data_IF_126414082771
#
_entry.id   IF_126414082771
#
_cell.length_a   1.000
_cell.length_b   1.000
_cell.length_c   1.000
_cell.angle_alpha   90.00
_cell.angle_beta   90.00
_cell.angle_gamma   90.00
#
_symmetry.space_group_name_H-M   'P 1'
#
loop_
_entity.id
_entity.type
_entity.pdbx_description
1 polymer ?
#
# COMPACT_ATOMS: atom_id res chain seq x y z
N UNK A 1 87.27 -25.66 -46.49
CA UNK A 1 87.08 -26.71 -47.10
C UNK A 1 86.48 -27.82 -47.06
N UNK A 2 85.14 -27.95 -47.01
CA UNK A 2 84.88 -29.81 -46.10
C UNK A 2 85.85 -30.78 -47.32
N UNK A 3 86.70 -31.77 -47.36
CA UNK A 3 87.14 -33.01 -47.49
C UNK A 3 86.11 -33.73 -47.05
N UNK A 4 85.89 -34.45 -47.87
CA UNK A 4 84.53 -35.71 -48.10
C UNK A 4 85.92 -37.35 -47.86
N UNK A 5 86.04 -37.85 -46.79
CA UNK A 5 87.19 -38.61 -47.21
C UNK A 5 86.52 -40.00 -47.30
N UNK A 6 86.49 -40.71 -48.12
CA UNK A 6 86.25 -41.88 -48.52
C UNK A 6 87.00 -43.47 -48.25
N UNK A 7 87.13 -44.44 -47.47
CA UNK A 7 87.73 -45.97 -47.28
C UNK A 7 87.60 -46.51 -48.53
N UNK A 8 88.76 -46.65 -49.05
CA UNK A 8 88.75 -47.60 -50.18
C UNK A 8 89.47 -48.59 -50.06
N UNK A 9 88.73 -49.98 -49.96
CA UNK A 9 90.10 -51.12 -50.19
C UNK A 9 90.73 -51.24 -51.39
N UNK A 10 92.48 -50.94 -51.38
CA UNK A 10 93.77 -51.00 -52.27
C UNK A 10 93.92 -52.67 -52.17
N UNK A 11 93.65 -53.37 -53.22
CA UNK A 11 93.63 -54.69 -53.63
C UNK A 11 95.38 -54.94 -53.77
N UNK A 12 96.23 -53.51 -54.16
CA UNK A 12 97.69 -53.82 -54.68
C UNK A 12 99.04 -54.16 -53.96
N UNK A 13 97.90 -53.20 -52.33
CA UNK A 13 98.71 -53.26 -50.84
C UNK A 13 98.07 -53.79 -49.82
N UNK A 14 96.93 -54.40 -50.03
CA UNK A 14 96.18 -55.59 -49.15
C UNK A 14 96.02 -54.17 -47.95
N UNK A 15 95.19 -53.11 -47.75
CA UNK A 15 95.32 -52.14 -47.14
C UNK A 15 93.90 -51.04 -47.27
N UNK A 16 93.32 -50.62 -45.76
CA UNK A 16 92.32 -50.07 -46.45
C UNK A 16 93.03 -48.14 -46.18
N UNK A 17 92.76 -47.60 -47.50
CA UNK A 17 93.49 -46.04 -47.64
C UNK A 17 92.03 -45.29 -47.92
N UNK A 18 92.37 -44.38 -47.40
CA UNK A 18 91.26 -43.11 -46.66
C UNK A 18 91.84 -42.29 -47.67
N UNK A 19 91.16 -41.75 -49.01
CA UNK A 19 91.20 -40.38 -49.99
C UNK A 19 90.20 -39.23 -50.00
N UNK A 20 90.72 -38.50 -49.85
CA UNK A 20 90.03 -37.02 -50.03
C UNK A 20 89.95 -36.64 -51.12
N UNK A 21 88.63 -35.58 -51.64
CA UNK A 21 87.91 -34.79 -52.28
C UNK A 21 87.16 -33.54 -52.06
N UNK A 22 87.52 -32.67 -52.29
CA UNK A 22 87.51 -31.37 -51.78
C UNK A 22 86.02 -30.80 -52.48
N UNK A 23 84.85 -30.83 -51.05
CA UNK A 23 83.82 -30.33 -51.58
C UNK A 23 83.08 -28.46 -50.93
N UNK A 24 82.65 -28.10 -51.62
CA UNK A 24 82.48 -26.93 -51.07
C UNK A 24 80.71 -26.63 -50.75
N UNK A 25 80.32 -26.09 -49.50
CA UNK A 25 79.30 -25.91 -48.67
C UNK A 25 79.19 -24.80 -48.68
N UNK A 26 77.62 -24.20 -48.33
CA UNK A 26 76.89 -23.39 -47.65
C UNK A 26 75.99 -23.26 -47.13
N UNK A 27 75.75 -22.97 -45.29
CA UNK A 27 75.26 -22.49 -44.17
C UNK A 27 73.61 -23.02 -44.46
N UNK A 28 72.92 -23.23 -43.32
CA UNK A 28 72.98 -23.15 -41.81
C UNK A 28 71.63 -23.27 -41.64
N UNK A 29 71.30 -24.05 -40.01
CA UNK A 29 70.66 -23.41 -38.64
C UNK A 29 70.18 -24.47 -37.82
N UNK A 30 70.55 -24.61 -36.73
CA UNK A 30 70.96 -25.58 -35.75
C UNK A 30 69.60 -26.18 -34.71
N UNK A 31 69.73 -27.51 -34.64
CA UNK A 31 69.49 -27.86 -33.45
C UNK A 31 69.35 -29.79 -33.99
N UNK A 32 70.67 -30.23 -33.24
CA UNK A 32 70.57 -31.59 -32.84
C UNK A 32 71.83 -31.59 -32.41
N UNK A 33 72.61 -31.40 -31.34
CA UNK A 33 73.86 -31.98 -31.09
C UNK A 33 73.47 -33.32 -30.02
N UNK A 34 74.00 -34.18 -31.53
CA UNK A 34 74.22 -35.77 -31.48
C UNK A 34 74.84 -35.64 -32.61
N UNK A 35 76.49 -35.62 -32.47
CA UNK A 35 76.98 -36.94 -33.31
C UNK A 35 78.42 -37.19 -32.19
N UNK A 36 78.55 -38.34 -31.63
CA UNK A 36 79.50 -38.03 -30.76
C UNK A 36 80.53 -38.06 -31.07
N UNK A 37 81.77 -37.89 -31.18
CA UNK A 37 82.94 -38.00 -31.61
C UNK A 37 84.19 -37.79 -30.69
N UNK A 38 83.73 -38.08 -29.23
CA UNK A 38 85.15 -38.55 -28.47
C UNK A 38 86.09 -39.98 -29.06
N UNK A 39 86.84 -39.65 -29.99
CA UNK A 39 87.80 -40.22 -30.12
C UNK A 39 88.42 -41.29 -28.86
N UNK A 40 87.96 -42.26 -28.68
CA UNK A 40 88.26 -43.36 -27.63
C UNK A 40 88.98 -44.44 -28.46
N UNK A 41 90.11 -44.51 -28.42
CA UNK A 41 90.87 -46.22 -28.57
C UNK A 41 90.41 -47.01 -27.60
N UNK A 42 90.06 -47.89 -27.82
CA UNK A 42 89.59 -48.65 -26.51
C UNK A 42 90.45 -49.90 -27.59
N UNK A 43 91.75 -50.17 -26.62
CA UNK A 43 92.31 -51.48 -26.65
C UNK A 43 92.11 -52.25 -25.80
N UNK A 44 90.68 -52.74 -25.70
CA UNK A 44 90.19 -53.61 -24.86
C UNK A 44 88.83 -53.73 -24.59
N UNK A 45 88.21 -54.57 -25.16
CA UNK A 45 86.92 -55.38 -24.88
C UNK A 45 85.50 -54.51 -24.24
N UNK A 46 85.94 -53.22 -23.76
CA UNK A 46 84.35 -52.36 -23.64
C UNK A 46 83.77 -51.48 -24.14
N UNK A 47 82.87 -51.75 -24.49
CA UNK A 47 81.66 -50.74 -25.83
C UNK A 47 81.44 -49.54 -24.73
N UNK A 48 81.90 -48.27 -25.17
CA UNK A 48 81.25 -47.15 -24.37
C UNK A 48 80.50 -46.22 -25.00
N UNK A 49 79.03 -46.85 -24.71
CA UNK A 49 78.10 -45.96 -24.88
C UNK A 49 78.06 -44.06 -24.97
N UNK A 50 77.64 -44.14 -26.40
CA UNK A 50 77.42 -42.81 -27.09
C UNK A 50 76.12 -41.76 -26.44
N UNK A 51 75.99 -41.53 -25.41
CA UNK A 51 74.78 -41.36 -24.98
C UNK A 51 74.70 -39.82 -25.15
N UNK A 52 74.09 -39.19 -25.64
CA UNK A 52 73.50 -37.61 -26.28
C UNK A 52 72.97 -36.91 -24.78
N UNK A 53 74.08 -36.26 -24.16
CA UNK A 53 73.61 -35.35 -22.74
C UNK A 53 72.40 -34.44 -23.70
N UNK A 54 70.99 -34.49 -22.79
CA UNK A 54 70.22 -33.27 -22.73
C UNK A 54 70.42 -31.89 -22.09
N UNK A 55 71.23 -31.16 -22.86
CA UNK A 55 71.81 -30.20 -22.26
C UNK A 55 70.59 -28.92 -22.41
N UNK A 56 69.98 -28.63 -21.20
CA UNK A 56 69.52 -26.81 -21.40
C UNK A 56 68.34 -27.34 -20.74
N UNK A 57 67.94 -25.86 -19.43
CA UNK A 57 66.38 -26.10 -19.26
C UNK A 57 65.43 -25.57 -20.49
N UNK A 58 64.36 -25.70 -20.09
CA UNK A 58 63.08 -25.67 -20.95
C UNK A 58 62.31 -24.34 -19.90
N UNK A 59 61.55 -23.67 -20.29
CA UNK A 59 60.94 -22.48 -19.77
C UNK A 59 60.03 -22.78 -18.23
N UNK A 60 59.39 -23.81 -17.90
CA UNK A 60 59.17 -24.54 -17.04
C UNK A 60 59.55 -26.26 -16.11
N UNK A 61 60.88 -26.37 -17.17
CA UNK A 61 61.34 -27.74 -17.21
C UNK A 61 62.96 -27.86 -16.81
N UNK A 62 63.43 -28.18 -15.64
CA UNK A 62 65.04 -28.32 -14.99
C UNK A 62 65.26 -29.43 -15.10
N UNK A 63 66.84 -29.50 -16.00
CA UNK A 63 67.63 -31.01 -15.76
C UNK A 63 68.67 -30.92 -14.89
N UNK A 64 69.13 -31.39 -14.06
CA UNK A 64 70.03 -31.85 -13.59
C UNK A 64 70.71 -32.72 -13.27
N UNK A 65 72.00 -33.02 -13.54
CA UNK A 65 73.05 -34.57 -13.33
C UNK A 65 72.65 -34.88 -11.85
N UNK A 66 72.44 -36.23 -11.85
CA UNK A 66 72.68 -36.88 -10.49
C UNK A 66 73.43 -37.93 -10.54
N UNK A 67 74.82 -37.85 -10.34
CA UNK A 67 75.26 -39.11 -10.66
C UNK A 67 75.31 -38.91 -12.11
N UNK A 68 75.79 -40.30 -12.99
CA UNK A 68 75.21 -40.81 -14.09
C UNK A 68 74.41 -40.63 -14.92
N UNK A 69 73.19 -40.54 -13.89
CA UNK A 69 71.81 -40.07 -14.73
C UNK A 69 71.00 -38.43 -14.91
N UNK A 70 69.98 -38.52 -15.62
CA UNK A 70 69.53 -36.92 -15.82
C UNK A 70 68.71 -37.27 -14.97
N UNK A 71 67.89 -35.81 -14.32
CA UNK A 71 66.79 -35.52 -13.37
C UNK A 71 66.15 -34.79 -14.32
N UNK A 72 64.24 -35.06 -14.50
CA UNK A 72 64.02 -33.64 -15.09
C UNK A 72 62.81 -33.78 -13.96
N UNK A 73 62.49 -32.32 -13.70
CA UNK A 73 61.50 -31.92 -12.70
C UNK A 73 60.96 -31.01 -13.37
N UNK A 74 59.59 -29.98 -12.97
CA UNK A 74 58.86 -29.39 -13.03
C UNK A 74 59.90 -28.53 -12.09
N UNK A 75 59.88 -26.57 -12.96
CA UNK A 75 60.53 -25.74 -11.91
C UNK A 75 59.28 -25.11 -11.06
N UNK A 76 60.30 -24.94 -10.09
CA UNK A 76 59.15 -23.96 -8.66
C UNK A 76 58.18 -23.17 -9.29
N UNK A 77 57.19 -23.17 -9.20
CA UNK A 77 56.17 -22.09 -9.67
C UNK A 77 55.96 -21.97 -10.96
N UNK A 78 55.80 -22.85 -12.03
CA UNK A 78 55.81 -22.84 -13.03
C UNK A 78 54.46 -22.00 -13.79
N UNK A 79 54.90 -21.05 -14.85
CA UNK A 79 53.86 -20.28 -16.01
C UNK A 79 53.90 -20.24 -16.63
N UNK A 80 51.80 -20.85 -17.10
CA UNK A 80 52.05 -20.77 -18.20
C UNK A 80 50.83 -20.04 -18.81
N UNK A 81 51.27 -19.65 -20.49
CA UNK A 81 49.91 -18.50 -21.11
C UNK A 81 48.70 -19.49 -21.18
N UNK A 82 48.28 -20.32 -21.01
CA UNK A 82 46.91 -21.86 -21.48
C UNK A 82 47.77 -22.72 -20.68
N UNK A 83 46.27 -23.47 -20.33
CA UNK A 83 46.30 -24.12 -19.50
C UNK A 83 45.25 -24.88 -20.21
N UNK A 84 44.74 -26.33 -20.79
CA UNK A 84 43.54 -27.24 -21.08
C UNK A 84 43.47 -28.37 -20.46
N UNK A 85 42.10 -28.75 -19.46
CA UNK A 85 42.11 -30.00 -19.27
C UNK A 85 40.86 -30.49 -19.74
N UNK A 86 41.15 -31.86 -19.50
CA UNK A 86 39.87 -32.84 -20.16
C UNK A 86 39.29 -33.00 -18.97
N UNK A 87 39.45 -32.64 -17.75
CA UNK A 87 38.89 -33.31 -16.13
C UNK A 87 38.89 -32.15 -15.31
N UNK A 88 38.71 -32.16 -13.98
CA UNK A 88 38.59 -31.48 -12.89
C UNK A 88 39.49 -30.60 -12.58
N UNK A 89 39.61 -29.35 -12.51
CA UNK A 89 40.83 -28.76 -11.81
C UNK A 89 40.31 -28.04 -10.59
N UNK A 90 41.07 -28.35 -9.55
CA UNK A 90 41.30 -27.98 -7.76
C UNK A 90 42.34 -26.64 -7.97
N UNK A 91 41.99 -25.60 -7.82
CA UNK A 91 42.99 -24.66 -6.82
C UNK A 91 42.81 -24.64 -5.58
N UNK A 92 43.56 -24.56 -5.09
CA UNK A 92 44.29 -25.06 -3.37
C UNK A 92 44.07 -23.22 -2.91
N UNK A 93 44.06 -22.02 -3.30
CA UNK A 93 43.89 -21.00 -2.74
C UNK A 93 42.89 -20.10 -3.13
N UNK A 94 42.00 -21.09 -4.41
CA UNK A 94 41.14 -19.95 -4.98
C UNK A 94 41.40 -19.69 -6.27
N UNK A 95 40.54 -19.20 -7.31
CA UNK A 95 40.28 -18.74 -8.42
C UNK A 95 40.22 -16.99 -8.84
N UNK A 96 41.43 -16.54 -8.98
CA UNK A 96 41.46 -14.68 -9.51
C UNK A 96 41.54 -15.09 -11.13
N UNK A 97 40.30 -14.02 -11.34
CA UNK A 97 39.86 -14.07 -13.08
C UNK A 97 39.88 -12.60 -13.08
N UNK A 98 41.35 -12.07 -13.58
CA UNK A 98 41.04 -10.32 -13.88
C UNK A 98 40.76 -9.17 -14.53
N UNK A 99 40.16 -10.57 -15.64
CA UNK A 99 38.84 -10.35 -16.76
C UNK A 99 38.58 -10.92 -17.85
N UNK A 100 37.27 -11.21 -18.27
CA UNK A 100 36.53 -12.16 -18.99
C UNK A 100 35.28 -12.99 -18.30
N UNK A 101 34.80 -13.83 -18.79
CA UNK A 101 33.46 -14.42 -18.42
C UNK A 101 34.02 -15.56 -17.82
N UNK A 102 33.44 -15.99 -16.82
CA UNK A 102 33.14 -17.67 -16.25
C UNK A 102 32.34 -17.73 -16.07
N UNK A 103 31.80 -19.08 -16.82
CA UNK A 103 30.63 -20.20 -17.52
C UNK A 103 31.11 -20.98 -15.90
N UNK A 104 30.05 -20.63 -14.75
CA UNK A 104 29.68 -21.75 -13.64
C UNK A 104 28.30 -22.38 -13.46
N UNK A 105 28.81 -23.96 -13.49
CA UNK A 105 27.42 -24.62 -13.35
C UNK A 105 27.32 -25.38 -11.46
N UNK A 106 26.12 -25.26 -10.82
CA UNK A 106 25.96 -26.18 -9.73
C UNK A 106 27.28 -25.67 -9.05
N UNK A 107 27.38 -24.79 -9.27
CA UNK A 107 28.33 -23.91 -7.95
C UNK A 107 27.59 -23.91 -6.56
N UNK A 108 28.17 -24.40 -5.43
CA UNK A 108 27.86 -24.05 -4.17
C UNK A 108 29.09 -23.42 -3.62
N UNK A 109 28.35 -22.08 -3.00
CA UNK A 109 29.59 -21.22 -2.12
C UNK A 109 29.25 -21.40 -0.38
N UNK A 110 29.93 -21.97 0.18
CA UNK A 110 29.77 -22.51 1.67
C UNK A 110 29.62 -20.98 2.29
N UNK A 111 30.66 -19.54 1.66
CA UNK A 111 30.55 -18.18 2.52
C UNK A 111 29.53 -17.31 2.07
N UNK A 112 30.22 -15.93 1.59
CA UNK A 112 29.22 -15.21 1.12
C UNK A 112 30.03 -14.90 -0.18
N UNK A 113 28.54 -14.65 -0.97
CA UNK A 113 28.84 -14.17 -2.33
C UNK A 113 28.63 -12.70 -2.27
N UNK A 114 29.63 -12.12 -2.61
CA UNK A 114 29.67 -10.65 -3.20
C UNK A 114 29.52 -10.26 -4.65
N UNK A 115 28.64 -9.63 -4.93
CA UNK A 115 28.73 -8.93 -6.25
C UNK A 115 28.69 -7.61 -6.20
N UNK A 116 29.41 -6.54 -7.14
CA UNK A 116 29.37 -5.11 -7.86
C UNK A 116 28.71 -4.61 -8.66
N UNK A 117 27.45 -5.96 -9.32
CA UNK A 117 27.04 -5.87 -10.88
C UNK A 117 25.22 -6.18 -10.38
N UNK A 118 24.67 -6.51 -11.42
CA UNK A 118 23.37 -6.62 -11.09
C UNK A 118 23.63 -8.35 -10.93
N UNK A 119 22.74 -8.60 -10.29
CA UNK A 119 22.59 -10.52 -9.77
C UNK A 119 20.73 -10.96 -10.66
N UNK A 120 21.06 -11.58 -11.50
CA UNK A 120 20.16 -12.13 -12.47
C UNK A 120 19.62 -13.54 -12.10
N UNK A 121 18.60 -13.92 -11.58
CA UNK A 121 17.65 -15.18 -11.32
C UNK A 121 16.78 -15.38 -11.87
N UNK A 122 16.23 -16.66 -11.84
CA UNK A 122 14.65 -16.92 -12.12
C UNK A 122 13.84 -16.90 -11.12
N UNK A 123 14.83 -17.43 -9.64
CA UNK A 123 14.33 -17.50 -8.67
C UNK A 123 15.55 -16.82 -7.41
N UNK A 124 14.70 -16.28 -6.28
CA UNK A 124 16.03 -15.96 -5.21
C UNK A 124 15.33 -16.53 -4.37
N UNK A 125 15.34 -17.52 -3.54
CA UNK A 125 14.81 -18.11 -2.36
C UNK A 125 16.05 -17.28 -0.59
N UNK A 126 15.14 -16.40 0.07
CA UNK A 126 15.97 -16.53 1.58
C UNK A 126 15.70 -17.30 2.34
N UNK A 127 16.07 -18.10 3.30
CA UNK A 127 15.65 -18.49 4.61
C UNK A 127 15.79 -17.19 6.01
N UNK A 128 16.11 -16.59 5.72
CA UNK A 128 16.87 -15.06 6.60
C UNK A 128 16.10 -14.03 5.92
N UNK A 129 16.62 -12.63 6.33
CA UNK A 129 16.02 -10.95 6.33
C UNK A 129 16.76 -10.92 5.12
N UNK A 130 16.36 -10.51 3.86
CA UNK A 130 16.73 -9.30 3.01
C UNK A 130 16.33 -8.42 2.97
N UNK A 131 17.72 -7.61 2.76
CA UNK A 131 17.62 -5.65 2.87
C UNK A 131 17.66 -5.31 1.53
N UNK A 132 16.60 -4.55 0.99
CA UNK A 132 16.65 -3.63 -0.32
C UNK A 132 17.18 -2.85 0.24
N UNK A 133 18.34 -1.92 -0.56
CA UNK A 133 18.41 -0.47 0.13
C UNK A 133 17.95 0.29 -0.61
N UNK A 134 17.13 0.13 -1.70
CA UNK A 134 16.22 1.51 -2.38
C UNK A 134 15.38 0.93 -2.26
N UNK A 135 14.78 0.72 -3.53
CA UNK A 135 13.36 0.40 -3.57
C UNK A 135 12.51 -1.00 -4.09
N UNK A 136 11.75 -2.16 -4.04
CA UNK A 136 11.12 -3.22 -4.68
C UNK A 136 10.34 -2.56 -5.69
N UNK A 137 10.63 -2.78 -6.84
CA UNK A 137 9.87 -2.73 -7.96
C UNK A 137 9.18 -4.11 -8.27
N UNK A 138 7.77 -4.51 -8.57
CA UNK A 138 7.42 -5.68 -9.05
C UNK A 138 6.54 -4.89 -10.27
N UNK A 139 6.99 -5.30 -11.83
CA UNK A 139 6.27 -5.07 -13.07
C UNK A 139 5.30 -5.64 -13.18
N UNK A 140 4.85 -6.99 -12.47
CA UNK A 140 3.77 -7.83 -12.89
C UNK A 140 3.74 -8.83 -11.55
N UNK A 141 2.59 -8.81 -11.16
CA UNK A 141 2.46 -10.18 -10.12
C UNK A 141 2.09 -9.61 -8.59
N UNK A 142 2.08 -10.23 -7.84
CA UNK A 142 1.34 -10.28 -6.37
C UNK A 142 2.55 -10.15 -5.29
N UNK A 143 2.61 -9.52 -4.32
CA UNK A 143 3.23 -8.94 -3.13
C UNK A 143 2.80 -9.56 -2.24
N UNK A 144 2.70 -10.44 -1.21
CA UNK A 144 2.49 -10.75 -0.38
C UNK A 144 3.33 -10.20 1.23
N UNK A 145 2.56 -9.15 1.81
CA UNK A 145 3.69 -8.60 3.08
C UNK A 145 2.83 -9.48 4.31
N UNK A 146 3.56 -9.61 5.81
CA UNK A 146 2.98 -9.25 6.54
C UNK A 146 3.76 -8.72 7.71
N UNK A 147 3.12 -7.70 8.34
CA UNK A 147 3.67 -7.01 9.28
C UNK A 147 4.25 -5.88 8.88
N UNK A 148 3.56 -5.26 7.54
CA UNK A 148 4.69 -4.14 7.36
C UNK A 148 4.21 -3.03 7.92
N UNK A 149 5.37 -2.24 8.50
CA UNK A 149 5.21 -0.87 8.94
C UNK A 149 5.46 -0.08 7.71
N UNK A 150 4.98 1.09 7.34
CA UNK A 150 5.23 2.05 6.45
C UNK A 150 5.81 3.24 7.36
N UNK A 151 6.86 3.78 7.68
CA UNK A 151 7.31 5.11 7.96
C UNK A 151 6.20 6.56 6.94
N UNK A 152 6.84 6.07 5.39
CA UNK A 152 6.72 7.43 5.17
C UNK A 152 4.66 7.23 4.48
N UNK A 153 4.42 7.73 3.09
CA UNK A 153 2.76 7.42 3.06
C UNK A 153 2.73 6.17 1.91
N UNK A 154 1.56 5.75 2.54
CA UNK A 154 1.37 4.52 1.58
C UNK A 154 0.43 5.41 0.86
N UNK A 155 0.54 5.37 -0.72
CA UNK A 155 0.02 5.56 -1.95
C UNK A 155 -0.46 4.53 -2.39
N UNK A 156 -2.52 4.03 -2.74
CA UNK A 156 -2.63 2.99 -3.42
C UNK A 156 -3.42 3.81 -4.86
N UNK A 157 -3.45 2.79 -5.87
CA UNK A 157 -4.13 3.36 -7.36
C UNK A 157 -5.67 2.77 -7.06
N UNK A 158 -5.76 1.99 -6.47
CA UNK A 158 -7.08 1.12 -6.17
C UNK A 158 -7.62 0.74 -4.93
N UNK A 159 -8.49 0.18 -4.40
CA UNK A 159 -9.21 -0.33 -3.29
C UNK A 159 -8.10 -0.88 -1.78
N UNK A 160 -7.95 0.39 -0.92
CA UNK A 160 -7.56 -0.54 0.26
C UNK A 160 -8.47 -1.18 1.31
N UNK A 161 -8.59 -2.80 1.08
CA UNK A 161 -9.53 -3.26 2.05
C UNK A 161 -8.72 -3.67 3.85
N UNK A 162 -8.99 -2.87 4.70
CA UNK A 162 -8.41 -3.73 5.88
C UNK A 162 -9.84 -3.44 6.76
N UNK A 163 -9.47 -4.71 7.69
CA UNK A 163 -10.15 -4.79 9.06
C UNK A 163 -10.62 -3.67 9.69
N UNK A 164 -9.49 -2.82 9.93
CA UNK A 164 -9.84 -2.08 10.82
C UNK A 164 -8.77 -0.42 10.07
N UNK A 165 -9.94 0.67 10.18
CA UNK A 165 -8.74 1.68 9.51
C UNK A 165 -8.64 2.58 11.24
N UNK A 166 -7.85 2.95 11.50
CA UNK A 166 -7.48 4.04 12.69
C UNK A 166 -6.84 5.35 12.28
N UNK A 167 -6.82 6.04 12.27
CA UNK A 167 -6.64 7.72 12.40
C UNK A 167 -6.06 8.32 13.20
N UNK A 168 -4.95 9.25 13.21
CA UNK A 168 -4.96 9.86 14.69
C UNK A 168 -5.19 11.40 14.38
N UNK A 169 -5.05 11.55 12.72
CA UNK A 169 -5.61 12.89 12.59
C UNK A 169 -6.80 13.42 11.69
N UNK A 170 -7.13 13.97 10.65
CA UNK A 170 -8.16 14.26 10.04
C UNK A 170 -8.34 13.15 8.61
N UNK A 171 -8.95 12.43 8.47
CA UNK A 171 -9.36 11.83 7.28
C UNK A 171 -10.09 12.21 6.67
N UNK A 172 -9.50 12.50 5.22
CA UNK A 172 -10.57 13.16 4.09
C UNK A 172 -11.03 11.95 3.51
N UNK A 173 -12.37 11.76 3.15
CA UNK A 173 -12.99 11.19 2.08
C UNK A 173 -13.43 12.02 0.80
N UNK A 174 -12.87 11.98 -0.31
CA UNK A 174 -13.31 12.41 -1.50
C UNK A 174 -14.48 12.42 -2.19
N UNK A 175 -15.25 11.38 -1.94
CA UNK A 175 -16.53 11.26 -2.40
C UNK A 175 -17.87 11.53 -1.11
N UNK A 176 -18.12 10.38 -1.11
CA UNK A 176 -19.28 10.28 -0.20
C UNK A 176 -18.94 9.28 1.19
N UNK A 177 -18.90 8.86 2.63
CA UNK A 177 -18.87 7.58 3.11
C UNK A 177 -20.28 6.84 3.32
N UNK A 178 -20.26 5.65 2.68
CA UNK A 178 -20.97 4.38 2.84
C UNK A 178 -21.07 3.37 3.95
N UNK A 179 -21.92 3.07 5.26
CA UNK A 179 -21.65 2.16 5.92
C UNK A 179 -22.91 1.71 6.01
N UNK A 180 -23.12 0.04 5.48
CA UNK A 180 -23.75 -0.86 5.28
C UNK A 180 -24.20 -1.37 6.39
N UNK A 181 -23.08 -1.23 7.64
CA UNK A 181 -23.77 -1.96 9.13
C UNK A 181 -23.06 -1.16 10.14
N UNK A 182 -23.94 -0.77 11.33
CA UNK A 182 -23.32 0.10 12.29
C UNK A 182 -23.57 1.54 12.49
N UNK A 183 -23.26 1.93 13.16
CA UNK A 183 -23.58 3.74 13.56
C UNK A 183 -22.21 4.58 13.26
N UNK A 184 -22.52 5.47 12.71
CA UNK A 184 -21.71 6.46 12.75
C UNK A 184 -21.78 7.53 13.65
N UNK A 185 -20.63 7.56 14.39
CA UNK A 185 -21.09 9.19 15.36
C UNK A 185 -20.18 10.28 14.45
N UNK A 186 -20.79 11.13 14.71
CA UNK A 186 -20.27 12.25 14.06
C UNK A 186 -20.45 13.55 15.05
N UNK A 187 -19.49 14.20 14.91
CA UNK A 187 -19.04 15.18 15.80
C UNK A 187 -18.57 16.77 15.21
N UNK A 188 -19.23 17.95 15.46
CA UNK A 188 -18.85 18.67 15.05
C UNK A 188 -19.26 19.41 13.52
N UNK A 189 -20.01 18.25 13.12
CA UNK A 189 -20.34 18.21 11.44
C UNK A 189 -21.33 19.40 11.08
N UNK A 190 -21.00 19.90 10.36
CA UNK A 190 -22.94 20.44 9.50
C UNK A 190 -22.75 20.15 8.07
N UNK A 191 -24.18 19.31 8.96
CA UNK A 191 -24.65 18.85 7.67
C UNK A 191 -25.51 19.97 6.55
N UNK A 192 -25.68 19.73 5.65
CA UNK A 192 -25.83 20.98 4.44
C UNK A 192 -27.70 20.13 4.22
N UNK A 193 -27.51 18.91 3.79
CA UNK A 193 -29.42 17.99 3.77
C UNK A 193 -28.57 16.63 4.49
N UNK A 194 -29.91 17.11 5.54
CA UNK A 194 -30.23 15.75 5.91
C UNK A 194 -31.85 14.99 5.37
N UNK A 195 -30.98 13.74 5.05
CA UNK A 195 -32.20 12.62 4.88
C UNK A 195 -32.69 11.43 5.18
N UNK A 196 -33.48 11.26 6.91
CA UNK A 196 -33.32 10.16 6.99
C UNK A 196 -34.59 9.18 6.57
N UNK A 197 -34.67 7.65 6.68
CA UNK A 197 -36.20 6.87 6.49
C UNK A 197 -36.46 6.60 7.66
N UNK A 198 -35.62 6.63 8.93
CA UNK A 198 -36.54 6.99 9.97
C UNK A 198 -36.76 8.04 11.13
N UNK A 199 -36.91 7.63 12.24
CA UNK A 199 -37.29 8.84 12.93
C UNK A 199 -35.21 9.84 13.10
N UNK A 200 -35.52 10.84 13.55
CA UNK A 200 -34.37 11.47 14.04
C UNK A 200 -34.64 12.58 15.20
N UNK A 201 -33.69 12.01 16.12
CA UNK A 201 -33.98 12.52 17.10
C UNK A 201 -32.91 13.65 17.83
N UNK A 202 -33.24 14.72 18.11
CA UNK A 202 -32.48 15.65 18.57
C UNK A 202 -32.83 16.00 19.86
N UNK A 203 -31.04 15.68 20.27
CA UNK A 203 -31.36 15.74 21.82
C UNK A 203 -31.36 16.84 22.85
N UNK A 204 -31.41 17.94 22.56
CA UNK A 204 -31.04 19.62 22.42
C UNK A 204 -32.15 20.64 21.91
N UNK A 205 -32.03 21.48 21.48
CA UNK A 205 -32.79 22.80 20.58
C UNK A 205 -33.06 22.37 19.26
N UNK A 206 -34.03 21.80 19.13
CA UNK A 206 -34.05 22.12 17.75
C UNK A 206 -34.50 23.49 17.02
N UNK A 207 -33.74 24.47 16.24
CA UNK A 207 -34.29 25.78 15.60
C UNK A 207 -34.41 25.32 13.93
N UNK A 208 -35.58 26.16 13.78
CA UNK A 208 -35.61 26.17 12.80
C UNK A 208 -36.03 27.51 11.99
N UNK A 209 -35.53 27.82 11.28
CA UNK A 209 -35.21 29.44 10.38
C UNK A 209 -36.47 29.58 9.24
N UNK A 210 -36.75 28.52 9.10
CA UNK A 210 -37.73 28.54 8.24
C UNK A 210 -39.18 27.93 8.14
N UNK A 211 -40.30 27.43 7.34
CA UNK A 211 -41.14 26.52 7.47
C UNK A 211 -40.66 25.13 8.06
N UNK A 212 -41.56 24.73 8.91
CA UNK A 212 -41.50 23.60 9.68
C UNK A 212 -43.26 22.86 9.05
N UNK A 213 -43.00 21.75 8.67
CA UNK A 213 -44.17 20.77 8.26
C UNK A 213 -44.26 19.79 8.91
N UNK A 214 -45.35 19.75 9.72
CA UNK A 214 -45.43 18.27 10.51
C UNK A 214 -46.74 17.51 10.11
N UNK A 215 -46.57 16.41 9.01
CA UNK A 215 -47.83 15.92 8.18
C UNK A 215 -48.45 15.24 9.49
N UNK A 216 -47.87 14.14 10.64
CA UNK A 216 -48.70 13.85 11.12
C UNK A 216 -48.83 14.26 12.94
N UNK A 217 -48.83 15.61 12.74
CA UNK A 217 -49.24 16.56 13.84
C UNK A 217 -48.03 16.42 15.03
N UNK A 218 -48.59 17.39 15.68
CA UNK A 218 -47.31 17.68 17.05
C UNK A 218 -47.30 17.21 17.89
N UNK A 219 -46.72 16.32 19.10
CA UNK A 219 -46.91 16.32 20.13
C UNK A 219 -45.53 17.06 20.83
N UNK A 220 -46.38 18.12 21.71
CA UNK A 220 -45.47 18.75 22.26
C UNK A 220 -45.03 18.17 24.22
N UNK A 221 -45.49 16.96 24.16
CA UNK A 221 -44.72 16.53 25.51
C UNK A 221 -45.50 17.44 26.65
N UNK A 222 -46.94 17.64 26.38
CA UNK A 222 -47.32 18.75 27.78
C UNK A 222 -46.50 20.14 27.80
N UNK A 223 -45.82 20.62 26.89
CA UNK A 223 -45.87 21.71 26.95
C UNK A 223 -45.92 23.14 26.88
N UNK A 224 -46.42 24.15 26.70
CA UNK A 224 -46.88 25.36 26.29
C UNK A 224 -46.31 25.67 25.37
N UNK A 225 -47.01 26.49 24.12
CA UNK A 225 -46.33 26.86 23.17
C UNK A 225 -46.73 28.24 23.34
N UNK A 226 -45.40 28.85 23.43
CA UNK A 226 -45.22 30.06 23.78
C UNK A 226 -45.12 30.96 22.73
N UNK A 227 -45.26 32.42 22.66
CA UNK A 227 -44.67 33.30 21.46
C UNK A 227 -45.93 33.48 20.24
N UNK A 228 -47.26 32.24 20.25
CA UNK A 228 -47.83 32.72 19.44
C UNK A 228 -48.73 33.57 18.80
N UNK A 229 -48.47 33.94 17.96
CA UNK A 229 -48.90 35.22 17.58
C UNK A 229 -50.54 35.33 17.40
N UNK A 230 -51.20 36.40 17.47
CA UNK A 230 -52.66 36.13 17.08
C UNK A 230 -53.08 35.87 15.85
N UNK A 231 -54.20 34.36 15.95
CA UNK A 231 -54.51 33.87 14.56
C UNK A 231 -55.37 35.06 13.92
N UNK A 232 -55.23 35.62 12.63
CA UNK A 232 -56.49 36.10 11.67
C UNK A 232 -57.20 35.50 11.00
N UNK A 233 -56.44 33.88 10.18
CA UNK A 233 -57.31 33.43 9.41
C UNK A 233 -57.96 32.30 10.11
N UNK A 234 -59.19 31.64 9.61
CA UNK A 234 -60.00 30.25 9.67
C UNK A 234 -59.05 29.92 10.52
N UNK A 235 -57.68 29.37 9.63
CA UNK A 235 -56.97 27.83 9.74
C UNK A 235 -56.42 28.59 10.62
N UNK A 236 -55.81 29.70 11.77
CA UNK A 236 -55.12 29.93 12.62
C UNK A 236 -55.29 28.91 13.95
N UNK A 237 -54.10 29.44 14.56
CA UNK A 237 -54.39 28.54 16.46
C UNK A 237 -54.70 29.98 16.61
N UNK A 238 -55.77 30.25 17.66
CA UNK A 238 -56.15 31.08 18.47
C UNK A 238 -55.11 30.96 19.86
N UNK A 239 -54.46 32.19 19.88
CA UNK A 239 -53.83 32.44 21.16
C UNK A 239 -54.52 33.01 22.20
N UNK A 240 -54.53 32.35 23.41
CA UNK A 240 -55.30 32.64 25.10
C UNK A 240 -55.84 34.29 24.83
N UNK A 241 -55.47 34.95 24.29
CA UNK A 241 -55.59 36.20 24.33
C UNK A 241 -56.57 36.65 23.84
N UNK A 242 -57.09 35.66 22.25
CA UNK A 242 -58.31 35.84 21.66
C UNK A 242 -59.50 34.72 22.35
N UNK A 243 -58.75 33.97 22.71
CA UNK A 243 -59.73 33.35 24.09
C UNK A 243 -60.81 33.53 24.94
N UNK A 244 -59.80 34.64 25.73
CA UNK A 244 -60.08 35.21 26.79
C UNK A 244 -61.25 36.87 26.32
N UNK A 245 -60.69 36.98 25.13
CA UNK A 245 -61.82 38.55 24.77
C UNK A 245 -62.90 37.91 23.64
N UNK A 246 -63.01 36.47 23.42
CA UNK A 246 -64.29 35.92 23.08
C UNK A 246 -65.31 35.51 24.37
N UNK A 247 -64.80 36.30 25.42
CA UNK A 247 -66.22 35.90 26.72
C UNK A 247 -67.31 37.17 26.12
N UNK A 248 -68.53 36.52 25.80
CA UNK A 248 -69.24 37.38 25.90
C UNK A 248 -69.92 37.63 27.66
N UNK A 249 -70.10 39.40 27.66
CA UNK A 249 -70.47 39.56 29.30
C UNK A 249 -72.05 39.78 29.09
N UNK A 250 -72.83 39.45 29.91
CA UNK A 250 -74.04 39.90 30.05
C UNK A 250 -74.39 40.63 31.18
N UNK A 251 -75.13 41.70 31.33
CA UNK A 251 -74.83 43.06 32.64
C UNK A 251 -76.62 42.33 32.53
N UNK A 252 -77.23 42.80 34.17
CA UNK A 252 -78.45 42.64 34.04
C UNK A 252 -79.18 44.50 33.93
N UNK A 253 -79.52 44.53 33.15
CA UNK A 253 -80.69 45.88 33.11
C UNK A 253 -81.64 46.39 33.62
N UNK A 254 -82.12 47.45 33.87
CA UNK A 254 -83.78 47.54 34.87
C UNK A 254 -84.63 46.84 33.99
N UNK A 255 -85.69 46.05 35.11
CA UNK A 255 -86.52 45.01 35.30
C UNK A 255 -85.91 43.60 34.89
N UNK A 256 -84.54 43.74 34.87
CA UNK A 256 -84.00 42.60 34.36
C UNK A 256 -83.15 41.71 35.59
N UNK A 257 -83.36 40.35 35.89
CA UNK A 257 -82.24 39.80 36.68
C UNK A 257 -81.91 39.37 35.89
N UNK A 258 -80.09 38.81 36.29
CA UNK A 258 -79.29 37.81 35.56
C UNK A 258 -78.46 37.44 36.52
N UNK A 259 -78.39 35.76 36.59
CA UNK A 259 -77.83 35.05 37.85
C UNK A 259 -76.69 34.31 37.28
N UNK A 260 -75.57 34.85 37.45
CA UNK A 260 -74.35 33.47 36.68
C UNK A 260 -74.34 31.92 37.32
N UNK A 261 -74.60 31.28 37.00
CA UNK A 261 -73.79 30.00 37.75
C UNK A 261 -72.83 28.80 36.40
N UNK A 262 -72.06 28.47 37.30
CA UNK A 262 -71.47 27.27 36.37
C UNK A 262 -71.92 26.38 35.87
N UNK A 263 -71.66 26.08 34.74
CA UNK A 263 -72.29 24.58 33.52
C UNK A 263 -71.35 23.96 33.98
N UNK A 264 -71.71 22.79 33.38
CA UNK A 264 -70.95 21.08 33.45
C UNK A 264 -69.22 20.96 32.89
N UNK A 265 -69.56 22.14 31.95
CA UNK A 265 -67.75 22.36 31.58
C UNK A 265 -67.35 23.86 32.19
N UNK A 266 -67.66 23.99 33.20
CA UNK A 266 -66.83 25.20 33.83
C UNK A 266 -67.08 26.40 33.47
N UNK A 267 -68.02 26.46 32.03
CA UNK A 267 -68.43 27.75 31.59
C UNK A 267 -69.43 28.08 32.55
N UNK A 268 -69.27 29.91 32.51
CA UNK A 268 -70.66 30.63 33.12
C UNK A 268 -71.78 31.03 32.55
N UNK A 269 -73.01 30.10 32.76
CA UNK A 269 -74.54 30.30 32.41
C UNK A 269 -75.24 31.31 32.80
N UNK A 270 -75.51 32.12 31.91
CA UNK A 270 -76.00 33.59 32.65
C UNK A 270 -77.85 32.78 32.61
N UNK A 271 -78.62 32.92 33.88
CA UNK A 271 -80.04 32.72 33.77
C UNK A 271 -80.60 34.19 33.72
N UNK A 272 -81.15 34.72 32.72
CA UNK A 272 -82.01 35.58 32.75
C UNK A 272 -83.25 36.03 32.77
N UNK A 273 -83.96 36.59 33.86
CA UNK A 273 -85.42 36.53 33.99
C UNK A 273 -85.72 37.84 34.24
N UNK A 274 -87.08 38.20 34.28
CA UNK A 274 -87.80 39.45 34.95
C UNK A 274 -87.46 39.60 36.74
N UNK A 275 -87.42 40.75 36.90
CA UNK A 275 -87.58 40.54 38.60
C UNK A 275 -88.69 40.53 38.63
N UNK A 276 -89.09 40.24 40.27
CA UNK A 276 -90.52 39.79 40.87
C UNK A 276 -91.08 41.66 40.53
N UNK A 277 -92.42 41.85 40.53
CA UNK A 277 -92.99 42.92 39.77
C UNK A 277 -92.21 43.99 39.31
N UNK A 278 -91.37 43.81 38.45
CA UNK A 278 -91.27 44.86 37.40
C UNK A 278 -91.66 46.54 37.02
N UNK A 279 -91.30 47.08 37.34
CA UNK A 279 -91.63 48.73 37.23
C UNK A 279 -92.02 49.37 35.92
N UNK A 280 -92.49 49.82 35.24
CA UNK A 280 -92.73 50.52 33.69
C UNK A 280 -93.44 51.95 34.10
N UNK A 281 -92.49 52.78 33.51
CA UNK A 281 -93.48 54.10 33.58
C UNK A 281 -94.07 54.00 32.38
N UNK A 282 -94.29 53.71 31.30
CA UNK A 282 -95.44 53.32 30.01
C UNK A 282 -95.26 51.81 29.96
N UNK A 283 -96.60 51.10 29.23
CA UNK A 283 -96.73 49.91 28.73
C UNK A 283 -97.60 50.38 27.18
N UNK A 284 -97.28 49.86 26.46
CA UNK A 284 -97.43 49.63 24.88
C UNK A 284 -97.76 48.45 24.65
N UNK A 285 -99.28 47.91 24.09
CA UNK A 285 -99.59 46.82 24.03
C UNK A 285 -100.37 46.84 22.18
N UNK A 286 -99.90 45.60 21.30
CA UNK A 286 -101.18 46.09 20.20
C UNK A 286 -102.01 44.97 20.48
N UNK A 287 -102.42 44.63 21.61
CA UNK A 287 -104.10 43.83 21.39
C UNK A 287 -104.35 44.12 23.36
N UNK A 288 -105.60 43.54 23.33
CA UNK A 288 -106.49 43.45 24.62
C UNK A 288 -105.13 42.93 25.41
N UNK A 289 -105.20 44.35 27.04
CA UNK A 289 -104.74 43.23 27.83
C UNK A 289 -105.71 42.77 28.82
N UNK A 290 -105.30 41.71 28.98
CA UNK A 290 -105.92 40.84 30.33
C UNK A 290 -105.57 41.05 31.82
N UNK A 291 -106.41 42.11 32.33
CA UNK A 291 -105.50 42.43 33.85
C UNK A 291 -106.52 41.80 34.81
N UNK A 292 -105.89 40.94 36.16
CA UNK A 292 -106.75 40.60 36.98
C UNK A 292 -107.21 42.06 38.29
N UNK A 293 -106.60 43.10 38.21
CA UNK A 293 -106.64 44.38 38.67
C UNK A 293 -106.05 45.23 38.53
N UNK A 294 -106.51 46.44 37.18
CA UNK A 294 -105.78 47.57 36.71
C UNK A 294 -106.35 48.86 37.63
N UNK A 295 -105.76 49.67 38.48
CA UNK A 295 -106.18 50.50 38.72
C UNK A 295 -105.55 51.86 37.69
N UNK A 296 -106.42 52.25 36.99
CA UNK A 296 -106.06 53.28 36.20
C UNK A 296 -106.44 54.87 37.14
N UNK A 297 -104.99 55.74 36.96
CA UNK A 297 -105.23 57.10 37.87
C UNK A 297 -105.55 57.75 37.38
N UNK A 298 -105.58 58.65 35.57
CA UNK A 298 -106.06 59.24 35.10
C UNK A 298 -106.42 58.94 33.56
N UNK A 299 -107.23 59.67 33.02
CA UNK A 299 -108.43 58.62 31.72
C UNK A 299 -106.99 58.09 30.34
N UNK A 300 -106.59 57.18 30.48
CA UNK A 300 -106.25 56.59 29.19
C UNK A 300 -107.79 57.20 27.96
N UNK A 301 -107.06 58.13 26.86
CA UNK A 301 -107.44 58.25 25.64
C UNK A 301 -107.06 56.94 24.74
N UNK A 302 -108.38 55.87 25.10
CA UNK A 302 -108.36 54.77 24.37
C UNK A 302 -108.15 55.11 22.28
#
# INVERSE_FOLDING_TARGET
>A
MNRIYRVVWNASIGAWVAVSENAKSKTKTKTAKVTVGAAIVIASGIVIPAYADVTGDGKNITVTKVGSDDQVSITDNPNFTTVTTTGAVTAGNGLTVTSGTTALKNTNVTGNLSTSGNTSTATLSTTGAATIGNGLTVTSGTTALKNTNVTGSLSTSGNTSTATLSTTGAATIGNGLTVTSGTTALQNTNITNLSTTGNASVGGTLGVTGLATLNSGADLNNQKITKLAAGTANTDAANYGQVKASKTEVAAGTNISVTPTTGGDGQTVYTVKTIDNPNFTTVTTTGAVNANSLAVTSNATV
#
